data_IF_646610658028
#
_entry.id   IF_646610658028
#
_cell.length_a   1.000
_cell.length_b   1.000
_cell.length_c   1.000
_cell.angle_alpha   90.00
_cell.angle_beta   90.00
_cell.angle_gamma   90.00
#
_symmetry.space_group_name_H-M   'P 1'
#
loop_
_entity.id
_entity.type
_entity.pdbx_description
1 polymer ?
#
# COMPACT_ATOMS: atom_id res chain seq x y z
N UNK A 1 -9.02 14.46 -3.34
CA UNK A 1 -8.16 15.23 -3.24
C UNK A 1 -6.40 15.15 -4.52
N UNK A 2 -6.45 15.73 -5.28
CA UNK A 2 -5.35 15.88 -6.12
C UNK A 2 -3.88 15.85 -5.49
N UNK A 3 -3.34 14.51 -4.36
CA UNK A 3 -2.18 15.02 -4.26
C UNK A 3 -1.15 14.53 -5.34
N UNK A 4 -0.07 15.11 -5.70
CA UNK A 4 0.68 14.43 -6.75
C UNK A 4 1.74 13.77 -5.86
N UNK A 5 1.74 13.69 -4.88
CA UNK A 5 2.71 12.47 -4.23
C UNK A 5 2.27 11.23 -4.18
N UNK A 6 1.12 11.09 -4.51
CA UNK A 6 0.54 9.39 -4.61
C UNK A 6 0.53 9.04 -6.46
N UNK A 7 1.73 8.07 -6.48
CA UNK A 7 1.67 7.85 -7.92
C UNK A 7 0.65 6.56 -7.94
N UNK A 8 -0.48 7.12 -8.69
CA UNK A 8 -1.71 5.96 -9.17
C UNK A 8 -1.23 4.26 -9.04
N UNK A 9 -0.83 3.76 -9.60
CA UNK A 9 0.20 2.40 -9.46
C UNK A 9 0.90 2.04 -8.68
N UNK A 10 0.84 2.11 -7.45
CA UNK A 10 1.60 1.18 -6.63
C UNK A 10 1.50 -0.19 -7.02
N UNK A 11 2.76 -1.34 -7.03
CA UNK A 11 2.55 -2.50 -7.55
C UNK A 11 2.54 -3.28 -6.16
N UNK A 12 1.27 -4.42 -6.34
CA UNK A 12 0.74 -5.01 -5.37
C UNK A 12 1.34 -6.67 -5.25
N UNK A 13 2.14 -7.31 -4.45
CA UNK A 13 2.16 -9.02 -4.48
C UNK A 13 2.30 -9.54 -3.62
N UNK A 14 1.68 -10.72 -3.65
CA UNK A 14 0.99 -11.43 -3.14
C UNK A 14 -0.41 -10.99 -2.38
N UNK A 15 -1.29 -10.84 -3.35
CA UNK A 15 -2.76 -10.31 -2.67
C UNK A 15 -3.75 -10.83 -3.62
N UNK A 16 -4.66 -11.40 -3.50
CA UNK A 16 -5.63 -11.95 -4.10
C UNK A 16 -6.01 -11.27 -5.49
N UNK A 17 -6.65 -11.83 -6.86
CA UNK A 17 -6.59 -11.41 -8.17
C UNK A 17 -7.47 -10.57 -8.49
N UNK A 18 -8.25 -10.19 -7.75
CA UNK A 18 -8.89 -8.66 -7.63
C UNK A 18 -9.07 -7.75 -6.95
N UNK A 19 -7.75 -7.68 -6.42
CA UNK A 19 -7.25 -6.71 -5.65
C UNK A 19 -6.51 -4.86 -6.57
N UNK A 20 -6.79 -4.00 -6.70
CA UNK A 20 -6.84 -3.02 -7.36
C UNK A 20 -5.62 -1.91 -6.34
N UNK A 21 -4.88 -1.58 -7.03
CA UNK A 21 -4.09 -0.06 -6.87
C UNK A 21 -4.82 0.63 -5.69
N UNK A 22 -5.88 0.74 -6.37
CA UNK A 22 -6.66 2.01 -5.69
C UNK A 22 -6.98 1.11 -3.98
N UNK A 23 -7.14 -0.11 -3.85
CA UNK A 23 -7.56 -0.80 -2.58
C UNK A 23 -7.02 -0.12 -1.56
N UNK A 24 -5.24 0.34 -1.79
CA UNK A 24 -4.53 1.11 -0.50
C UNK A 24 -4.45 2.49 -0.42
N UNK A 25 -5.44 2.99 -1.26
CA UNK A 25 -5.71 4.80 -1.00
C UNK A 25 -5.87 4.94 0.27
N UNK A 26 -6.12 6.59 0.12
CA UNK A 26 -6.22 6.97 2.05
C UNK A 26 -7.82 6.68 2.47
N UNK A 27 -8.06 6.33 3.29
CA UNK A 27 -9.50 5.69 3.83
C UNK A 27 -10.32 4.84 3.18
N UNK A 28 -9.08 3.66 2.22
CA UNK A 28 -9.62 2.58 1.85
C UNK A 28 -9.83 1.84 2.68
N UNK A 29 -10.16 0.16 2.95
CA UNK A 29 -10.33 -0.45 3.91
C UNK A 29 -8.68 -2.05 4.03
N UNK A 30 -8.26 -1.23 2.80
CA UNK A 30 -6.54 -2.32 2.78
C UNK A 30 -6.84 -3.44 1.90
N UNK A 31 -5.78 -4.05 2.10
CA UNK A 31 -5.39 -5.88 0.94
C UNK A 31 -4.47 -6.13 2.38
N UNK A 32 -5.82 -7.34 2.50
CA UNK A 32 -5.15 -8.91 2.87
C UNK A 32 -4.06 -9.64 2.14
N UNK A 33 -2.81 -10.03 2.46
CA UNK A 33 -2.02 -10.42 1.83
C UNK A 33 -2.04 -12.12 1.90
N UNK A 34 -2.23 -13.04 0.86
CA UNK A 34 -2.38 -14.40 0.98
C UNK A 34 -1.53 -15.28 0.81
N UNK A 35 -0.48 -14.76 0.25
CA UNK A 35 1.77 -15.05 0.06
C UNK A 35 2.04 -14.95 1.74
N UNK A 36 3.21 -15.84 1.41
CA UNK A 36 3.91 -15.58 2.99
C UNK A 36 5.34 -14.98 2.77
N UNK A 37 5.17 -14.29 1.74
CA UNK A 37 6.17 -13.07 1.31
C UNK A 37 5.75 -11.75 0.84
N UNK A 38 4.93 -11.28 1.18
CA UNK A 38 4.24 -9.86 0.25
C UNK A 38 4.68 -8.83 -0.13
N UNK A 39 4.54 -8.37 -0.89
CA UNK A 39 5.43 -6.79 -0.81
C UNK A 39 4.43 -5.72 -1.34
N UNK A 40 4.90 -4.26 -1.36
CA UNK A 40 4.19 -3.03 -1.95
C UNK A 40 5.37 -2.51 -2.37
N UNK A 41 5.34 -2.17 -3.95
CA UNK A 41 6.14 -0.95 -4.83
C UNK A 41 5.31 0.09 -4.68
N UNK A 42 5.87 1.54 -3.98
CA UNK A 42 5.32 2.50 -4.50
C UNK A 42 6.46 3.70 -4.92
N UNK A 43 6.31 3.25 -6.46
CA UNK A 43 6.97 4.26 -7.25
C UNK A 43 6.85 5.53 -6.49
N UNK A 44 8.46 6.72 -6.80
CA UNK A 44 8.54 8.20 -6.15
C UNK A 44 8.76 8.50 -7.73
N UNK A 45 7.99 9.32 -7.77
CA UNK A 45 8.43 10.55 -9.05
C UNK A 45 9.88 11.39 -8.81
N UNK A 46 10.73 11.34 -9.85
CA UNK A 46 11.89 12.00 -10.16
C UNK A 46 12.11 13.14 -9.52
N UNK A 47 13.02 13.66 -8.57
CA UNK A 47 13.20 14.67 -7.94
C UNK A 47 12.03 15.27 -6.82
N UNK A 48 11.15 14.03 -6.54
CA UNK A 48 10.81 14.38 -5.19
C UNK A 48 11.39 13.76 -4.07
N UNK A 49 11.31 14.39 -2.79
CA UNK A 49 11.91 13.73 -1.79
C UNK A 49 10.63 12.76 -1.09
N UNK A 50 10.99 11.86 -0.46
CA UNK A 50 9.78 11.01 -0.02
C UNK A 50 9.82 11.12 1.27
N UNK A 51 8.68 11.53 1.74
CA UNK A 51 8.82 11.39 3.65
C UNK A 51 8.52 10.21 3.64
N UNK A 52 9.64 9.50 4.27
CA UNK A 52 9.85 7.95 4.74
C UNK A 52 8.88 8.24 5.90
N UNK A 53 8.09 7.74 6.03
CA UNK A 53 7.13 6.93 7.81
C UNK A 53 7.25 5.50 7.73
N UNK A 54 7.95 5.38 8.61
CA UNK A 54 7.94 3.56 9.13
C UNK A 54 7.21 3.66 10.16
N UNK A 55 5.86 2.86 9.30
CA UNK A 55 4.89 1.96 10.12
C UNK A 55 5.44 0.35 10.39
N UNK A 56 5.31 0.51 11.76
CA UNK A 56 5.44 -0.57 12.30
C UNK A 56 4.15 -1.29 12.16
N UNK A 57 3.73 -2.64 11.54
CA UNK A 57 3.00 -3.04 11.52
C UNK A 57 2.66 -4.29 12.33
N UNK A 58 2.33 -4.76 13.88
CA UNK A 58 2.40 -5.93 14.69
C UNK A 58 1.83 -7.06 13.67
N UNK A 59 2.42 -8.04 14.01
CA UNK A 59 2.47 -9.29 12.98
C UNK A 59 1.29 -9.93 13.31
N UNK A 60 0.17 -9.21 13.56
CA UNK A 60 -1.29 -9.89 13.80
C UNK A 60 -2.22 -9.14 13.43
N UNK A 61 -3.21 -9.58 12.55
CA UNK A 61 -4.39 -9.05 12.00
C UNK A 61 -4.94 -8.39 13.50
N UNK A 62 -4.87 -7.02 13.18
CA UNK A 62 -6.07 -6.21 13.99
C UNK A 62 -7.53 -6.01 13.15
N UNK A 63 -8.03 -6.82 13.64
CA UNK A 63 -8.98 -6.74 12.67
C UNK A 63 -9.55 -5.24 14.21
N UNK A 64 -9.70 -4.65 13.04
CA UNK A 64 -10.02 -2.94 14.24
C UNK A 64 -11.67 -3.55 14.17
N UNK A 65 -11.99 -3.70 15.41
CA UNK A 65 -13.42 -4.07 15.22
C UNK A 65 -14.14 -2.36 15.51
#
# INVERSE_FOLDING_TARGET
>A
MNNPQYINNPIIIGAPPTTSPSDINPGSDGVDFIEVNPSVFIPFAPGTTPIIVTVSVPNKNTNVN
#
